data_IF_999624713595
#
_entry.id   IF_999624713595
#
_cell.length_a   1.000
_cell.length_b   1.000
_cell.length_c   1.000
_cell.angle_alpha   90.00
_cell.angle_beta   90.00
_cell.angle_gamma   90.00
#
_symmetry.space_group_name_H-M   'P 1'
#
loop_
_entity.id
_entity.type
_entity.pdbx_description
1 polymer ?
#
# COMPACT_ATOMS: atom_id res chain seq x y z
N UNK A 1 -0.24 -28.72 -28.50
CA UNK A 1 0.03 -26.67 -28.31
C UNK A 1 0.87 -26.33 -27.20
N UNK A 2 1.60 -26.23 -26.94
CA UNK A 2 2.10 -26.19 -25.79
C UNK A 2 1.81 -24.83 -25.32
N UNK A 3 0.98 -24.62 -24.58
CA UNK A 3 0.86 -23.49 -23.60
C UNK A 3 1.78 -22.80 -22.92
N UNK A 4 2.01 -21.75 -23.49
CA UNK A 4 3.12 -20.93 -23.01
C UNK A 4 2.88 -20.71 -21.27
N UNK A 5 4.03 -21.04 -20.39
CA UNK A 5 4.20 -20.70 -18.99
C UNK A 5 4.24 -20.20 -18.50
N UNK A 6 4.65 -18.93 -19.37
CA UNK A 6 4.74 -17.28 -18.44
C UNK A 6 4.17 -16.56 -18.93
N UNK A 7 3.79 -15.19 -18.15
CA UNK A 7 3.41 -14.49 -18.18
C UNK A 7 3.26 -13.60 -19.39
N UNK A 8 2.42 -12.94 -19.67
CA UNK A 8 2.22 -11.79 -21.01
C UNK A 8 3.17 -10.84 -20.61
N UNK A 9 3.92 -10.33 -21.72
CA UNK A 9 5.20 -8.94 -21.47
C UNK A 9 4.54 -7.85 -20.77
N UNK A 10 3.51 -7.62 -21.07
CA UNK A 10 2.66 -6.50 -20.55
C UNK A 10 3.06 -7.10 -19.23
N UNK A 11 2.16 -7.80 -19.06
CA UNK A 11 1.79 -8.24 -17.61
C UNK A 11 3.24 -7.81 -16.10
N UNK A 12 4.14 -8.59 -16.58
CA UNK A 12 5.19 -8.62 -16.58
C UNK A 12 6.34 -7.04 -16.03
N UNK A 13 5.78 -6.67 -17.34
CA UNK A 13 6.18 -5.11 -17.41
C UNK A 13 5.43 -4.02 -16.61
N UNK A 14 3.98 -3.83 -15.80
CA UNK A 14 3.48 -3.89 -15.03
C UNK A 14 4.23 -4.01 -13.87
N UNK A 15 4.37 -5.26 -13.16
CA UNK A 15 5.08 -6.12 -12.10
C UNK A 15 5.95 -5.33 -12.07
N UNK A 16 7.00 -5.59 -12.78
CA UNK A 16 8.44 -4.62 -12.52
C UNK A 16 8.05 -3.24 -12.46
N UNK A 17 7.38 -2.17 -13.08
CA UNK A 17 7.04 -0.94 -13.04
C UNK A 17 6.54 -0.51 -11.27
N UNK A 18 6.06 -1.93 -10.73
CA UNK A 18 5.26 -1.84 -9.64
C UNK A 18 6.43 -1.77 -8.01
N UNK A 19 7.01 -2.85 -8.96
CA UNK A 19 8.33 -2.84 -7.73
C UNK A 19 9.39 -1.40 -8.06
N UNK A 20 9.65 -1.15 -8.83
CA UNK A 20 10.46 0.35 -9.15
C UNK A 20 9.79 1.64 -8.41
N UNK A 21 8.12 1.48 -8.80
CA UNK A 21 7.27 2.81 -7.62
C UNK A 21 7.56 2.35 -6.01
N UNK A 22 7.40 0.62 -5.49
CA UNK A 22 7.99 0.65 -4.10
C UNK A 22 8.88 0.75 -3.84
N UNK A 23 10.22 0.68 -4.80
CA UNK A 23 11.78 0.89 -4.71
C UNK A 23 12.22 2.35 -4.72
N UNK A 24 11.26 3.37 -5.33
CA UNK A 24 11.70 4.83 -5.49
C UNK A 24 10.82 5.47 -3.51
N UNK A 25 9.23 4.86 -3.37
CA UNK A 25 9.00 5.39 -2.54
C UNK A 25 9.44 4.77 -0.92
N UNK A 26 9.97 3.62 -0.73
CA UNK A 26 11.15 3.43 -0.10
C UNK A 26 12.65 4.56 0.00
N UNK A 27 13.27 4.74 -1.06
CA UNK A 27 13.83 5.17 -1.50
C UNK A 27 13.60 6.93 -0.54
N UNK A 28 12.27 7.58 -0.94
CA UNK A 28 12.41 8.83 -0.44
C UNK A 28 12.13 8.79 1.32
N UNK A 29 12.25 7.32 2.08
CA UNK A 29 11.92 7.05 3.13
C UNK A 29 13.49 7.21 3.84
N UNK A 30 14.69 7.24 2.71
CA UNK A 30 15.91 6.85 3.43
C UNK A 30 16.38 5.43 3.52
N UNK A 31 15.68 4.51 2.43
CA UNK A 31 15.98 3.09 2.05
C UNK A 31 17.14 3.56 1.08
N UNK A 32 18.24 2.73 1.29
CA UNK A 32 19.58 3.06 0.04
C UNK A 32 19.02 1.90 -1.05
N UNK A 33 18.24 2.81 -1.70
CA UNK A 33 18.28 2.86 -3.25
C UNK A 33 18.59 3.33 -4.67
N UNK A 34 18.69 3.38 -5.96
CA UNK A 34 19.13 3.97 -7.06
C UNK A 34 18.11 5.05 -7.33
N UNK A 35 16.84 5.30 -6.55
CA UNK A 35 15.88 5.90 -7.32
C UNK A 35 16.13 7.77 -6.87
N UNK A 36 16.15 8.53 -7.55
CA UNK A 36 16.48 9.82 -7.11
C UNK A 36 14.60 10.15 -6.01
N UNK A 37 14.97 10.71 -4.81
CA UNK A 37 13.59 10.97 -4.16
C UNK A 37 13.37 12.30 -4.93
N UNK A 38 13.76 13.21 -5.18
CA UNK A 38 13.22 14.17 -5.52
C UNK A 38 12.57 14.55 -7.37
N UNK A 39 12.74 13.24 -7.92
CA UNK A 39 11.74 13.04 -9.23
C UNK A 39 10.54 11.91 -8.43
N UNK A 40 9.99 12.00 -7.39
CA UNK A 40 9.04 11.43 -6.82
C UNK A 40 7.89 12.54 -6.82
N UNK A 41 6.68 12.40 -7.74
CA UNK A 41 5.70 13.44 -7.78
C UNK A 41 4.42 13.36 -6.51
N UNK A 42 4.08 12.38 -6.13
CA UNK A 42 3.52 12.21 -4.52
C UNK A 42 4.15 11.49 -3.28
N UNK A 43 3.67 13.14 -2.51
CA UNK A 43 3.73 12.49 -0.93
C UNK A 43 3.37 10.64 -0.90
N UNK A 44 4.51 9.73 0.08
CA UNK A 44 4.73 8.63 0.41
C UNK A 44 3.53 8.18 1.51
N UNK A 45 3.18 7.15 1.21
CA UNK A 45 1.69 7.00 2.37
C UNK A 45 2.69 5.70 3.37
N UNK A 46 3.41 5.53 4.24
CA UNK A 46 4.34 5.18 5.15
C UNK A 46 3.48 3.62 5.24
N UNK A 47 1.75 3.51 6.01
CA UNK A 47 1.50 2.71 6.50
C UNK A 47 1.00 2.27 4.93
N UNK A 48 0.02 2.57 3.98
CA UNK A 48 0.04 1.57 2.67
C UNK A 48 1.33 0.99 1.89
N UNK A 49 2.29 1.57 2.00
CA UNK A 49 3.30 1.40 1.39
C UNK A 49 4.34 -0.26 2.14
N UNK A 50 3.92 -0.14 3.67
CA UNK A 50 4.27 -1.36 4.41
C UNK A 50 3.34 -2.67 4.05
N UNK A 51 2.39 -1.89 4.44
CA UNK A 51 1.05 -3.16 3.98
C UNK A 51 1.10 -3.58 2.32
N UNK A 52 1.42 -2.44 1.37
CA UNK A 52 1.63 -2.88 0.28
C UNK A 52 2.92 -4.19 -0.26
N UNK A 53 3.75 -3.79 0.46
CA UNK A 53 5.46 -4.59 0.54
C UNK A 53 5.44 -5.90 1.39
N UNK A 54 4.31 -6.09 1.86
CA UNK A 54 3.81 -7.09 2.83
C UNK A 54 3.46 -8.13 1.85
N UNK A 55 2.95 -7.78 1.03
CA UNK A 55 2.49 -8.92 -0.43
C UNK A 55 3.31 -8.20 -1.46
N UNK A 56 3.32 -7.68 -2.23
CA UNK A 56 4.40 -7.06 -3.51
C UNK A 56 5.60 -6.96 -3.79
N UNK A 57 6.09 -7.14 -2.38
CA UNK A 57 7.20 -7.42 -2.60
C UNK A 57 7.64 -8.61 -2.06
N UNK A 58 7.44 -9.50 -2.39
CA UNK A 58 7.40 -11.19 -2.12
C UNK A 58 8.20 -11.68 -3.09
N UNK A 59 8.32 -10.24 -4.74
CA UNK A 59 9.04 -10.94 -5.92
C UNK A 59 9.90 -10.30 -5.89
N UNK A 60 10.49 -9.61 -4.96
CA UNK A 60 12.30 -8.77 -4.93
C UNK A 60 12.35 -8.87 -3.57
N UNK A 61 12.73 -10.50 -3.02
CA UNK A 61 13.96 -10.41 -1.98
C UNK A 61 14.43 -9.18 -1.39
N UNK A 62 15.35 -8.53 -2.01
CA UNK A 62 16.11 -7.11 -1.94
C UNK A 62 15.55 -5.95 -1.41
N UNK A 63 14.08 -5.56 -1.86
CA UNK A 63 13.34 -4.93 -1.56
C UNK A 63 12.75 -5.01 -0.17
N UNK A 64 12.31 -6.74 -0.03
CA UNK A 64 11.74 -7.03 1.18
C UNK A 64 12.88 -6.67 2.27
N UNK A 65 14.06 -7.03 2.53
CA UNK A 65 15.00 -6.75 3.23
C UNK A 65 15.32 -5.46 3.82
N UNK A 66 15.25 -4.74 2.42
CA UNK A 66 15.61 -3.13 2.53
C UNK A 66 14.54 -2.24 3.70
N UNK A 67 13.11 -2.96 3.36
CA UNK A 67 11.94 -2.26 4.17
C UNK A 67 12.34 -2.80 6.29
N UNK A 68 12.46 -4.15 5.79
CA UNK A 68 12.93 -4.57 7.57
C UNK A 68 13.96 -3.75 7.69
N UNK A 69 15.03 -3.53 7.37
CA UNK A 69 15.93 -2.71 7.61
C UNK A 69 15.50 -1.29 8.14
N UNK A 70 14.70 -1.18 7.21
CA UNK A 70 14.05 0.44 7.82
C UNK A 70 13.57 0.16 8.63
N UNK A 71 12.38 -0.59 8.64
CA UNK A 71 11.12 -0.54 9.60
C UNK A 71 11.62 -1.24 11.00
N UNK A 72 13.07 -1.95 11.33
CA UNK A 72 13.77 -2.14 12.11
C UNK A 72 14.41 -0.64 13.02
N UNK A 73 14.74 0.45 12.58
CA UNK A 73 15.53 1.40 12.17
C UNK A 73 14.01 2.70 12.93
N UNK A 74 13.19 2.65 12.01
CA UNK A 74 12.42 3.85 12.29
C UNK A 74 10.98 3.33 12.45
N UNK A 75 10.69 2.34 12.79
CA UNK A 75 9.13 1.63 12.80
C UNK A 75 8.55 2.86 14.00
N UNK A 76 9.24 3.66 14.64
CA UNK A 76 8.22 4.52 15.30
C UNK A 76 7.49 5.39 14.70
N UNK A 77 7.56 5.88 13.34
CA UNK A 77 6.99 6.68 12.60
C UNK A 77 6.17 6.09 11.89
N UNK A 78 5.48 4.83 12.01
CA UNK A 78 4.68 3.41 11.40
C UNK A 78 3.27 3.87 12.38
N UNK A 79 2.08 4.49 12.49
CA UNK A 79 0.94 4.48 13.08
C UNK A 79 0.28 3.04 13.15
N UNK A 80 0.42 2.18 14.14
CA UNK A 80 -0.26 0.80 13.86
C UNK A 80 -1.86 0.89 14.12
N UNK A 81 -2.42 2.17 14.69
CA UNK A 81 -3.91 2.15 14.47
C UNK A 81 -4.21 2.58 12.79
N UNK A 82 -3.74 3.43 12.30
CA UNK A 82 -3.96 3.32 11.17
C UNK A 82 -3.99 2.41 9.86
N UNK A 83 -2.53 1.59 10.55
CA UNK A 83 -2.30 0.52 9.58
C UNK A 83 -3.17 -0.47 9.41
N UNK A 84 -3.88 -0.44 10.78
CA UNK A 84 -5.06 -1.92 10.77
C UNK A 84 -6.27 -1.24 10.37
N UNK A 85 -6.51 -0.06 10.42
CA UNK A 85 -7.98 0.37 9.48
C UNK A 85 -7.26 0.45 7.73
N UNK A 86 -6.05 0.91 7.68
CA UNK A 86 -6.16 0.56 5.96
C UNK A 86 -6.12 -0.78 6.07
N UNK A 87 -5.43 -1.88 6.81
CA UNK A 87 -5.77 -3.20 6.53
C UNK A 87 -6.99 -3.69 6.18
N UNK A 88 -7.91 -3.17 6.85
CA UNK A 88 -9.14 -4.02 7.40
C UNK A 88 -10.26 -2.94 6.20
N UNK A 89 -10.09 -1.91 5.90
CA UNK A 89 -10.64 -1.43 4.84
C UNK A 89 -9.49 0.21 4.02
N UNK A 90 -9.47 0.22 3.04
CA UNK A 90 -9.73 -0.80 2.03
C UNK A 90 -9.43 -2.74 1.40
N UNK A 91 -8.85 -3.05 2.61
CA UNK A 91 -8.26 -4.37 2.52
C UNK A 91 -6.86 -3.93 1.68
N UNK A 92 -5.81 -4.20 2.33
CA UNK A 92 -4.39 -4.24 1.77
C UNK A 92 -3.20 -5.08 2.72
N UNK A 93 -2.64 -5.41 2.10
CA UNK A 93 -1.58 -6.45 2.37
C UNK A 93 -2.53 -7.89 3.17
N UNK A 94 -1.15 -8.62 3.03
CA UNK A 94 -1.11 -10.03 3.55
C UNK A 94 -0.72 -10.22 4.91
N UNK A 95 -2.19 -10.67 5.64
CA UNK A 95 -2.07 -10.96 7.35
C UNK A 95 -0.95 -11.74 7.87
N UNK A 96 -0.42 -12.59 7.08
CA UNK A 96 0.32 -13.89 7.37
C UNK A 96 1.55 -13.30 6.98
N UNK A 97 2.22 -12.85 6.18
CA UNK A 97 3.50 -12.10 6.20
C UNK A 97 3.49 -10.95 6.86
N UNK A 98 2.55 -10.06 7.24
CA UNK A 98 2.62 -9.10 8.32
C UNK A 98 2.71 -8.86 9.30
N UNK A 99 2.40 -10.29 10.04
CA UNK A 99 2.44 -11.07 10.87
C UNK A 99 3.91 -11.75 11.50
N UNK A 100 4.20 -11.57 10.27
CA UNK A 100 5.86 -12.78 10.42
C UNK A 100 6.78 -11.51 10.40
N UNK A 101 6.37 -10.46 9.89
CA UNK A 101 7.72 -9.12 9.63
C UNK A 101 7.13 -8.34 11.03
N UNK A 102 5.92 -8.38 11.23
CA UNK A 102 5.50 -8.10 13.18
C UNK A 102 6.08 -8.67 14.42
N UNK A 103 6.29 -10.21 13.86
CA UNK A 103 7.14 -10.89 14.77
C UNK A 103 8.32 -10.70 15.19
N UNK A 104 8.70 -10.18 13.95
CA UNK A 104 10.22 -10.08 14.26
C UNK A 104 10.93 -8.96 14.39
N UNK A 105 10.09 -7.48 14.31
CA UNK A 105 10.31 -6.42 14.31
C UNK A 105 10.14 -6.42 16.47
N UNK A 106 9.09 -7.30 16.78
CA UNK A 106 8.63 -7.54 17.86
C UNK A 106 9.81 -8.53 18.68
N UNK A 107 11.23 -8.57 18.17
CA UNK A 107 12.04 -8.89 19.20
C UNK A 107 13.04 -7.65 19.38
N UNK A 108 12.68 -6.83 19.29
CA UNK A 108 13.33 -5.24 19.63
C UNK A 108 12.22 -5.36 21.15
N UNK A 109 12.90 -5.04 21.89
CA UNK A 109 12.16 -4.18 23.31
C UNK A 109 11.93 -2.60 23.11
N UNK A 110 12.60 -2.19 22.13
CA UNK A 110 12.18 -0.90 21.65
C UNK A 110 10.55 -1.01 20.75
N UNK A 111 10.60 -1.88 20.37
CA UNK A 111 9.04 -1.88 19.12
C UNK A 111 7.83 -3.23 19.63
N UNK A 112 8.09 -3.40 21.26
CA UNK A 112 7.16 -4.03 21.85
C UNK A 112 5.69 -4.11 21.08
N UNK A 113 5.28 -2.85 20.50
CA UNK A 113 3.79 -2.72 20.04
C UNK A 113 3.31 -3.43 19.04
N UNK A 114 4.43 -3.79 18.02
CA UNK A 114 4.71 -4.64 17.29
C UNK A 114 4.67 -6.31 17.45
N UNK A 115 4.84 -6.64 18.64
CA UNK A 115 4.62 -8.09 19.21
C UNK A 115 2.95 -8.42 19.70
N UNK A 116 2.47 -6.90 20.10
CA UNK A 116 0.87 -7.48 20.41
C UNK A 116 -0.14 -7.40 18.87
N UNK A 117 0.83 -6.54 17.70
CA UNK A 117 0.30 -6.58 16.36
C UNK A 117 0.22 -8.11 15.70
N UNK A 118 1.56 -8.83 16.20
CA UNK A 118 1.74 -9.97 15.41
C UNK A 118 0.98 -10.85 16.24
N UNK A 119 0.89 -11.11 17.05
CA UNK A 119 -0.24 -11.76 18.46
C UNK A 119 -1.73 -11.48 17.33
N UNK A 120 -2.45 -10.33 17.44
CA UNK A 120 -3.88 -9.95 16.86
C UNK A 120 -3.92 -10.70 15.45
N UNK A 121 -3.05 -10.37 14.34
CA UNK A 121 -2.61 -10.85 13.11
C UNK A 121 -2.69 -12.57 13.09
N UNK A 122 -1.92 -13.29 14.14
CA UNK A 122 -2.08 -14.86 14.19
C UNK A 122 -3.13 -15.41 14.65
N UNK A 123 -4.00 -14.63 15.24
CA UNK A 123 -5.84 -14.74 15.68
C UNK A 123 -6.38 -14.76 14.72
N UNK A 124 -6.03 -13.75 14.02
CA UNK A 124 -7.25 -13.84 12.35
C UNK A 124 -6.96 -14.13 11.44
N UNK A 125 -5.78 -14.56 11.25
CA UNK A 125 -5.17 -16.19 10.34
C UNK A 125 -5.80 -17.30 10.39
N UNK A 126 -5.93 -17.58 11.97
CA UNK A 126 -6.11 -18.96 12.33
C UNK A 126 -7.82 -19.30 12.50
N UNK A 127 -8.41 -17.49 12.70
CA UNK A 127 -10.24 -17.35 12.67
C UNK A 127 -10.26 -17.48 10.77
N UNK A 128 -9.45 -17.82 9.87
CA UNK A 128 -9.97 -17.81 8.58
C UNK A 128 -10.35 -15.90 8.20
N UNK A 129 -10.11 -15.05 8.96
CA UNK A 129 -10.86 -14.08 9.18
C UNK A 129 -10.19 -12.53 8.41
N UNK A 130 -9.11 -13.02 7.91
CA UNK A 130 -8.24 -11.96 6.78
C UNK A 130 -9.69 -11.36 5.59
N UNK A 131 -9.04 -10.27 5.36
CA UNK A 131 -10.00 -10.27 3.72
C UNK A 131 -9.62 -11.08 2.91
N UNK A 132 -10.53 -11.71 2.63
CA UNK A 132 -10.60 -12.84 1.87
C UNK A 132 -10.08 -12.61 0.14
N UNK A 133 -8.57 -12.99 0.32
CA UNK A 133 -8.03 -13.59 -1.16
C UNK A 133 -8.80 -14.81 -1.30
N UNK A 134 -10.16 -14.68 -1.75
CA UNK A 134 -10.85 -15.73 -2.75
C UNK A 134 -10.07 -16.35 -4.23
N UNK A 135 -9.20 -16.96 -3.44
CA UNK A 135 -8.43 -17.58 -4.68
C UNK A 135 -8.39 -19.33 -4.54
N UNK A 136 -8.23 -19.65 -3.34
CA UNK A 136 -7.82 -20.80 -2.31
C UNK A 136 -9.07 -21.68 -2.30
N UNK A 137 -10.19 -22.10 -3.35
CA UNK A 137 -11.16 -23.23 -3.07
C UNK A 137 -10.99 -24.12 -3.16
N UNK A 138 -10.72 -24.87 -1.59
CA UNK A 138 -10.60 -26.03 -1.39
C UNK A 138 -10.70 -27.51 -2.58
N UNK A 139 -9.97 -28.09 -2.61
CA UNK A 139 -10.61 -29.64 -3.19
C UNK A 139 -10.46 -30.20 -1.98
N UNK A 140 -10.92 -31.10 -1.56
CA UNK A 140 -10.93 -32.29 -0.98
C UNK A 140 -10.40 -32.77 0.64
N UNK A 141 -11.34 -32.89 1.42
CA UNK A 141 -11.22 -33.06 2.81
C UNK A 141 -11.02 -34.96 1.99
N UNK A 142 -9.12 -35.49 2.83
CA UNK A 142 -9.26 -36.45 3.02
C UNK A 142 -8.35 -36.76 4.05
N UNK A 143 -8.14 -37.40 5.55
CA UNK A 143 -8.13 -37.26 6.52
C UNK A 143 -6.54 -37.28 6.56
N UNK A 144 -5.81 -37.23 7.60
CA UNK A 144 -4.39 -37.49 7.94
C UNK A 144 -3.31 -35.73 7.92
N UNK A 145 -3.13 -34.99 9.07
CA UNK A 145 -2.78 -33.80 9.06
C UNK A 145 -1.17 -33.95 9.27
N UNK A 146 -0.21 -33.44 7.73
CA UNK A 146 0.60 -33.12 8.07
C UNK A 146 1.00 -31.74 8.74
N UNK A 147 1.97 -31.75 9.55
CA UNK A 147 2.32 -30.36 9.17
C UNK A 147 2.50 -29.74 8.16
N UNK A 148 2.08 -28.73 7.85
CA UNK A 148 2.43 -27.98 6.48
C UNK A 148 3.54 -27.54 6.66
N UNK A 149 4.15 -27.76 5.25
CA UNK A 149 5.55 -27.92 4.98
C UNK A 149 5.69 -26.33 5.12
N UNK A 150 6.53 -25.63 5.47
CA UNK A 150 6.39 -24.03 5.15
C UNK A 150 6.29 -23.52 4.12
N UNK A 151 5.46 -22.31 3.88
CA UNK A 151 5.24 -21.95 2.10
C UNK A 151 6.95 -21.04 1.89
N UNK A 152 7.44 -21.17 0.83
CA UNK A 152 8.41 -20.47 0.62
C UNK A 152 7.97 -19.03 0.05
N UNK A 153 8.44 -17.79 1.37
CA UNK A 153 7.98 -16.83 1.61
C UNK A 153 7.93 -15.98 0.23
N UNK A 154 9.15 -15.97 -1.00
CA UNK A 154 9.75 -15.21 -2.26
C UNK A 154 9.39 -16.39 -3.29
N UNK A 155 8.93 -15.32 -4.76
CA UNK A 155 8.21 -15.93 -5.95
C UNK A 155 8.33 -15.31 -6.72
N UNK A 156 8.76 -15.85 -7.55
CA UNK A 156 9.87 -15.38 -9.05
C UNK A 156 8.74 -14.07 -9.64
N UNK A 157 9.41 -13.10 -9.92
CA UNK A 157 8.41 -12.26 -10.66
C UNK A 157 8.54 -12.36 -12.29
N UNK A 158 8.94 -13.60 -12.17
CA UNK A 158 8.21 -13.80 -14.23
C UNK A 158 7.39 -15.12 -14.31
N UNK A 159 7.03 -15.86 -13.92
CA UNK A 159 6.42 -17.04 -13.63
C UNK A 159 5.97 -17.35 -12.16
N UNK A 160 5.87 -16.83 -11.63
CA UNK A 160 5.26 -16.90 -9.93
C UNK A 160 6.25 -18.34 -9.20
N UNK A 161 6.85 -18.65 -9.81
CA UNK A 161 8.00 -20.03 -8.87
C UNK A 161 8.46 -19.76 -7.94
N UNK A 162 8.71 -20.73 -6.96
CA UNK A 162 9.32 -20.25 -5.61
C UNK A 162 10.43 -20.12 -5.63
N UNK A 163 11.35 -18.78 -5.21
CA UNK A 163 11.99 -18.99 -5.21
C UNK A 163 13.43 -19.79 -4.29
N UNK A 164 14.34 -19.85 -4.45
CA UNK A 164 14.95 -20.87 -3.82
C UNK A 164 15.42 -20.74 -2.64
N UNK A 165 15.44 -21.65 -1.59
CA UNK A 165 16.03 -20.74 -0.06
C UNK A 165 16.78 -21.50 -0.12
N UNK A 166 18.57 -20.59 0.41
CA UNK A 166 19.71 -21.03 0.56
C UNK A 166 19.55 -20.91 2.32
N UNK A 167 20.48 -21.87 2.72
CA UNK A 167 21.13 -21.91 4.40
C UNK A 167 20.36 -22.18 5.04
N UNK A 168 20.05 -21.68 6.34
CA UNK A 168 18.77 -22.28 7.32
C UNK A 168 17.74 -21.14 7.46
N UNK A 169 17.03 -21.94 7.45
CA UNK A 169 15.47 -21.10 7.39
C UNK A 169 15.59 -20.02 9.16
N UNK A 170 14.94 -18.54 8.70
CA UNK A 170 14.67 -17.56 9.72
C UNK A 170 13.93 -18.36 10.56
N UNK A 171 14.13 -18.69 12.32
CA UNK A 171 12.92 -19.17 13.04
C UNK A 171 11.81 -18.41 13.12
N UNK A 172 11.80 -16.83 13.24
CA UNK A 172 10.72 -15.89 13.24
C UNK A 172 9.69 -16.37 11.99
N UNK A 173 10.27 -16.47 10.95
CA UNK A 173 9.32 -16.09 9.21
C UNK A 173 8.90 -17.82 9.73
N UNK A 174 9.64 -19.32 9.89
CA UNK A 174 9.56 -20.32 10.35
C UNK A 174 7.99 -20.36 10.91
N UNK A 175 7.85 -19.32 12.53
CA UNK A 175 6.91 -19.79 13.21
C UNK A 175 5.71 -19.28 12.21
N UNK A 176 5.74 -18.29 11.65
CA UNK A 176 4.31 -17.77 10.88
C UNK A 176 4.26 -18.95 9.57
N UNK A 177 5.17 -19.76 9.58
CA UNK A 177 4.60 -20.75 8.05
C UNK A 177 5.24 -20.14 6.94
N UNK A 178 6.58 -19.38 7.10
CA UNK A 178 7.10 -18.99 5.81
C UNK A 178 8.49 -19.49 5.84
N UNK A 179 8.75 -19.67 5.08
CA UNK A 179 10.43 -20.52 4.50
C UNK A 179 10.90 -19.01 3.91
N UNK A 180 11.92 -18.65 4.54
CA UNK A 180 13.42 -17.69 3.58
C UNK A 180 14.09 -17.81 4.89
N UNK A 181 15.32 -17.61 3.94
CA UNK A 181 16.89 -17.76 4.48
C UNK A 181 16.99 -16.81 5.83
N UNK A 182 17.55 -16.29 7.08
CA UNK A 182 17.44 -16.16 7.76
C UNK A 182 18.19 -14.40 7.93
N UNK A 183 17.60 -13.28 8.13
CA UNK A 183 17.00 -12.17 7.75
C UNK A 183 18.97 -11.23 8.49
N UNK A 184 19.53 -10.00 7.76
CA UNK A 184 20.85 -10.16 7.66
C UNK A 184 20.63 -7.85 7.50
N UNK A 185 20.00 -7.75 8.61
CA UNK A 185 20.01 -6.31 8.33
C UNK A 185 21.65 -6.02 7.55
N UNK A 186 21.29 -4.61 6.79
CA UNK A 186 22.48 -4.37 5.97
C UNK A 186 22.71 -3.05 6.54
N UNK A 187 21.74 -2.53 7.63
CA UNK A 187 22.16 -1.30 8.12
C UNK A 187 22.60 -0.04 7.61
N UNK A 188 21.69 -0.01 6.19
CA UNK A 188 22.12 1.34 5.37
C UNK A 188 21.01 2.25 5.28
N UNK A 189 19.69 1.58 5.75
CA UNK A 189 18.91 2.72 5.96
C UNK A 189 19.13 4.23 6.91
N UNK A 190 18.82 5.05 6.07
CA UNK A 190 18.87 6.45 6.93
C UNK A 190 17.40 6.63 7.29
N UNK A 191 17.76 7.84 8.39
CA UNK A 191 16.89 8.66 8.14
C UNK A 191 15.95 9.22 7.08
N UNK A 192 14.52 9.39 6.65
CA UNK A 192 13.75 10.32 5.51
C UNK A 192 14.37 12.06 5.71
N UNK A 193 14.54 12.31 4.65
CA UNK A 193 15.28 13.53 4.12
C UNK A 193 14.14 14.74 4.17
N UNK A 194 14.20 15.38 5.80
CA UNK A 194 13.21 16.57 5.30
C UNK A 194 12.48 17.47 4.53
N UNK A 195 13.75 17.61 3.37
CA UNK A 195 13.83 18.55 2.25
C UNK A 195 13.39 17.88 1.07
N UNK A 196 12.65 16.70 0.65
CA UNK A 196 12.36 15.91 0.01
C UNK A 196 10.90 16.07 0.32
N UNK A 197 10.35 17.01 -0.74
CA UNK A 197 8.29 17.04 -1.46
C UNK A 197 7.77 15.87 -0.95
N UNK A 198 8.03 14.69 -1.25
CA UNK A 198 7.25 13.40 -1.16
C UNK A 198 7.66 12.97 0.25
N UNK A 199 8.58 13.43 1.10
CA UNK A 199 8.47 12.87 2.41
C UNK A 199 7.68 13.92 4.07
N UNK A 200 6.38 14.31 2.53
CA UNK A 200 5.88 15.69 3.41
C UNK A 200 5.37 14.25 4.60
N UNK A 201 4.36 13.60 4.20
CA UNK A 201 3.56 13.12 5.04
C UNK A 201 4.65 12.67 6.72
N UNK A 202 5.90 11.71 6.24
CA UNK A 202 6.70 11.81 7.42
C UNK A 202 7.42 12.89 8.06
N UNK A 203 7.41 14.05 7.57
CA UNK A 203 7.88 15.77 8.31
C UNK A 203 7.04 16.37 9.27
N UNK A 204 5.51 15.90 8.83
CA UNK A 204 4.48 16.18 9.94
C UNK A 204 4.26 15.73 10.73
N UNK A 205 4.66 14.14 10.71
CA UNK A 205 4.57 13.63 11.95
C UNK A 205 6.10 13.39 12.54
N UNK A 206 6.83 14.12 12.59
CA UNK A 206 8.35 14.68 12.72
C UNK A 206 7.98 16.04 13.80
N UNK A 207 7.21 16.55 12.80
CA UNK A 207 6.63 17.56 13.65
C UNK A 207 5.58 18.14 14.63
N UNK A 208 4.49 17.52 14.32
CA UNK A 208 3.42 17.23 14.63
C UNK A 208 3.25 15.84 16.27
N UNK A 209 4.25 14.70 15.60
CA UNK A 209 3.78 13.86 16.43
C UNK A 209 3.18 12.36 15.25
N UNK A 210 3.33 11.29 15.43
CA UNK A 210 2.66 10.44 15.19
C UNK A 210 0.88 9.84 15.65
N UNK A 211 -0.07 10.89 14.81
CA UNK A 211 -0.97 11.15 15.74
C UNK A 211 -2.16 11.46 13.87
N UNK A 212 -3.76 11.87 14.37
CA UNK A 212 -4.41 11.86 13.01
C UNK A 212 -4.38 13.39 12.78
N UNK A 213 -3.95 14.04 13.87
CA UNK A 213 -4.16 15.98 13.80
C UNK A 213 -2.84 15.46 12.31
N UNK A 214 -1.65 15.16 12.06
CA UNK A 214 -0.50 15.08 11.25
C UNK A 214 -1.08 14.84 9.74
N UNK A 215 -1.99 13.82 9.66
CA UNK A 215 -2.97 13.33 8.70
C UNK A 215 -3.93 13.99 8.13
N UNK A 216 -4.56 14.98 8.45
CA UNK A 216 -5.86 15.89 8.34
C UNK A 216 -4.67 16.98 8.14
N UNK A 217 -4.09 17.89 8.78
CA UNK A 217 -2.95 18.64 7.86
C UNK A 217 -2.47 18.44 6.72
N UNK A 218 -1.92 16.67 6.17
CA UNK A 218 -1.10 16.73 5.84
C UNK A 218 -2.19 16.87 4.35
N UNK A 219 -3.63 15.98 4.53
CA UNK A 219 -4.50 16.23 3.21
C UNK A 219 -4.97 17.71 3.48
N UNK A 220 -5.29 18.48 4.04
CA UNK A 220 -5.60 19.93 3.93
C UNK A 220 -4.61 20.97 2.98
N UNK A 221 -3.62 20.15 3.15
CA UNK A 221 -2.23 20.98 2.60
C UNK A 221 -2.17 20.39 0.86
N UNK A 222 -2.74 19.38 0.32
CA UNK A 222 -2.76 18.87 -0.75
C UNK A 222 -4.30 18.89 -1.42
N UNK A 223 -5.06 19.63 -1.07
CA UNK A 223 -6.64 19.87 -1.08
C UNK A 223 -7.13 21.64 -0.85
N UNK A 224 -6.24 22.51 -1.72
CA UNK A 224 -6.16 23.74 -1.64
C UNK A 224 -7.74 24.35 -1.62
N UNK A 225 -8.75 23.86 -2.09
CA UNK A 225 -10.12 23.67 -1.92
C UNK A 225 -10.66 23.27 -0.52
N UNK A 226 -9.73 22.75 0.55
CA UNK A 226 -10.59 21.91 1.33
C UNK A 226 -11.26 20.85 1.40
N UNK A 227 -12.17 20.76 2.37
CA UNK A 227 -13.13 19.42 2.35
C UNK A 227 -13.61 19.34 3.76
N UNK A 228 -15.02 18.49 3.25
CA UNK A 228 -15.90 18.17 4.61
C UNK A 228 -14.94 17.01 5.80
N UNK A 229 -15.44 16.76 6.97
CA UNK A 229 -14.78 16.16 7.96
C UNK A 229 -15.21 14.63 7.85
N UNK A 230 -16.19 14.17 6.47
CA UNK A 230 -16.08 12.88 6.02
C UNK A 230 -15.54 12.40 4.90
N UNK A 231 -14.97 13.54 3.98
CA UNK A 231 -13.67 13.11 3.16
C UNK A 231 -12.14 12.99 3.67
N UNK A 232 -11.84 13.76 4.42
CA UNK A 232 -10.45 13.90 5.09
C UNK A 232 -10.70 12.30 5.71
N UNK A 233 -11.67 12.45 6.87
CA UNK A 233 -12.12 10.54 7.43
C UNK A 233 -11.59 9.15 6.45
N UNK A 234 -12.40 9.44 5.30
CA UNK A 234 -12.09 8.58 3.73
C UNK A 234 -10.55 8.51 3.17
N UNK A 235 -10.14 9.55 3.09
CA UNK A 235 -8.94 9.32 2.51
C UNK A 235 -7.91 9.49 3.40
N UNK A 236 -7.98 9.90 4.73
CA UNK A 236 -6.98 9.36 5.93
C UNK A 236 -7.13 8.16 6.61
N UNK A 237 -8.02 7.38 6.14
CA UNK A 237 -8.52 6.35 7.41
C UNK A 237 -8.68 6.13 8.73
N UNK A 238 -9.34 7.17 9.26
CA UNK A 238 -9.66 7.13 10.34
C UNK A 238 -10.86 7.67 10.53
N UNK A 239 -11.41 7.09 11.79
CA UNK A 239 -12.79 6.88 12.40
C UNK A 239 -13.25 8.20 12.19
N UNK A 240 -14.34 8.56 11.92
CA UNK A 240 -14.74 9.94 11.70
C UNK A 240 -15.03 10.86 12.64
N UNK A 241 -15.10 10.24 13.52
CA UNK A 241 -15.22 11.25 14.79
C UNK A 241 -13.81 11.80 15.52
N UNK A 242 -12.77 11.02 15.46
CA UNK A 242 -11.38 11.25 14.99
C UNK A 242 -11.50 12.75 14.20
N UNK A 243 -11.27 12.37 13.07
CA UNK A 243 -11.20 14.07 12.43
C UNK A 243 -11.84 14.73 12.43
N UNK A 244 -13.47 14.43 13.13
CA UNK A 244 -14.10 15.66 13.45
C UNK A 244 -13.52 15.99 14.64
N UNK A 245 -13.46 15.72 15.65
CA UNK A 245 -12.95 16.35 17.16
C UNK A 245 -11.25 17.20 16.57
N UNK A 246 -10.60 16.13 15.81
CA UNK A 246 -9.15 17.03 15.33
C UNK A 246 -9.10 18.44 14.87
N UNK A 247 -10.54 18.20 13.68
CA UNK A 247 -10.51 19.21 13.02
C UNK A 247 -11.27 20.07 13.82
N UNK A 248 -12.49 20.08 14.90
CA UNK A 248 -12.42 21.01 16.05
C UNK A 248 -11.39 21.74 16.61
N UNK A 249 -10.62 21.07 17.05
CA UNK A 249 -9.54 21.61 17.57
C UNK A 249 -8.52 22.19 16.80
N UNK A 250 -8.05 21.78 15.56
CA UNK A 250 -7.07 22.33 14.78
C UNK A 250 -7.92 24.13 14.39
N UNK A 251 -9.39 23.82 14.06
CA UNK A 251 -10.18 25.18 13.81
C UNK A 251 -9.88 26.49 14.80
N UNK A 252 -9.53 26.18 15.99
CA UNK A 252 -9.39 26.95 17.47
C UNK A 252 -8.53 27.71 17.27
N UNK A 253 -7.53 27.06 16.65
CA UNK A 253 -5.91 27.81 16.24
C UNK A 253 -5.94 28.59 15.58
N UNK A 254 -7.23 29.06 14.36
CA UNK A 254 -7.61 30.23 13.45
C UNK A 254 -6.55 29.48 12.33
N UNK A 255 -5.80 28.68 12.31
CA UNK A 255 -5.17 28.12 11.18
C UNK A 255 -5.68 27.56 9.77
N UNK A 256 -6.70 26.91 10.98
CA UNK A 256 -8.06 25.82 9.43
C UNK A 256 -8.84 27.35 9.75
N UNK A 257 -9.37 27.12 8.48
CA UNK A 257 -10.73 28.22 8.36
C UNK A 257 -11.80 26.96 8.03
N UNK A 258 -12.93 27.71 9.13
CA UNK A 258 -14.08 26.83 9.19
C UNK A 258 -15.36 27.62 8.22
N UNK A 259 -16.04 27.29 6.68
CA UNK A 259 -16.99 27.94 6.27
C UNK A 259 -18.28 26.80 6.45
N UNK A 260 -19.20 27.71 6.80
CA UNK A 260 -20.96 26.71 7.12
C UNK A 260 -21.37 27.14 5.42
N UNK A 261 -21.61 25.59 5.24
CA UNK A 261 -22.40 25.71 3.68
C UNK A 261 -23.52 24.49 4.34
N UNK A 262 -24.69 25.31 4.87
CA UNK A 262 -26.00 24.93 5.43
C UNK A 262 -25.44 24.21 6.64
N UNK A 263 -26.02 22.71 6.55
CA UNK A 263 -25.68 21.92 7.94
C UNK A 263 -24.23 21.13 7.88
N UNK A 264 -23.46 21.56 6.59
CA UNK A 264 -21.79 21.26 6.91
C UNK A 264 -21.12 22.04 6.95
N UNK A 265 -19.79 21.46 7.57
CA UNK A 265 -18.82 22.62 7.87
C UNK A 265 -17.90 21.87 6.44
N UNK A 266 -17.00 23.33 6.18
CA UNK A 266 -15.83 22.79 5.42
C UNK A 266 -14.70 23.73 5.60
N UNK A 267 -13.88 22.66 6.22
CA UNK A 267 -12.44 23.03 6.60
C UNK A 267 -11.41 23.20 5.43
N UNK A 268 -10.32 24.46 5.78
CA UNK A 268 -9.25 24.55 4.55
C UNK A 268 -7.76 25.45 5.24
N UNK A 269 -6.94 25.03 4.39
CA UNK A 269 -6.03 25.91 5.36
C UNK A 269 -5.64 26.63 4.00
N UNK A 270 -4.74 28.13 4.45
CA UNK A 270 -4.06 28.95 3.30
C UNK A 270 -2.61 28.40 3.35
N UNK A 271 -2.45 28.23 1.97
CA UNK A 271 -1.12 27.54 1.67
C UNK A 271 0.20 28.84 1.93
N UNK A 272 -0.04 29.74 2.30
CA UNK A 272 0.63 31.06 2.80
C UNK A 272 0.90 31.21 4.20
N UNK A 273 0.28 30.62 5.11
CA UNK A 273 0.07 30.24 6.22
C UNK A 273 0.95 29.22 6.58
N UNK A 274 1.36 28.39 5.77
CA UNK A 274 2.15 26.69 6.02
C UNK A 274 3.53 26.54 5.02
N UNK A 275 3.46 28.11 3.98
CA UNK A 275 4.62 28.10 3.25
C UNK A 275 5.84 27.60 4.18
N UNK A 276 6.30 27.46 5.57
CA UNK A 276 7.59 27.50 6.35
C UNK A 276 7.85 25.54 6.46
N UNK A 277 6.33 24.83 6.22
CA UNK A 277 6.91 23.52 5.62
C UNK A 277 7.35 22.99 4.50
N UNK A 278 7.34 24.13 3.29
CA UNK A 278 8.31 23.70 1.70
C UNK A 278 9.81 23.97 2.24
N UNK A 279 10.60 22.79 2.34
CA UNK A 279 11.81 22.96 2.83
C UNK A 279 12.38 22.34 1.30
N UNK A 280 11.78 22.31 0.05
CA UNK A 280 12.25 21.93 -1.07
C UNK A 280 12.12 23.13 -2.24
N UNK A 281 12.91 22.83 -2.97
CA UNK A 281 12.46 23.97 -4.06
C UNK A 281 11.80 23.28 -5.27
N UNK A 282 11.64 21.88 -5.36
CA UNK A 282 10.19 21.48 -6.62
C UNK A 282 9.64 20.34 -5.72
N UNK A 283 8.41 20.26 -5.98
CA UNK A 283 7.38 21.34 -6.63
C UNK A 283 7.31 22.23 -6.34
N UNK A 284 6.75 23.22 -6.91
CA UNK A 284 6.17 24.77 -6.11
C UNK A 284 5.03 24.03 -5.65
N UNK A 285 4.66 24.71 -5.06
CA UNK A 285 3.67 24.36 -3.58
C UNK A 285 3.55 22.72 -3.04
N UNK A 286 2.31 22.59 -2.08
CA UNK A 286 2.45 21.05 -1.33
C UNK A 286 2.63 20.00 -2.55
N UNK A 287 2.84 19.22 -2.72
CA UNK A 287 2.94 17.84 -3.65
C UNK A 287 1.22 17.37 -3.56
N UNK A 288 1.11 16.82 -4.61
CA UNK A 288 -0.41 16.58 -4.80
C UNK A 288 -0.38 14.81 -3.93
N UNK A 289 -1.66 14.88 -3.31
CA UNK A 289 -2.45 13.58 -2.97
C UNK A 289 -2.44 12.70 -3.81
N UNK A 290 -1.85 11.70 -3.45
CA UNK A 290 -2.66 10.28 -4.05
C UNK A 290 -3.41 9.19 -2.44
N UNK A 291 -4.43 8.90 -2.74
CA UNK A 291 -4.76 7.27 -2.19
C UNK A 291 -4.05 6.58 -2.57
N UNK A 292 -3.07 6.56 -1.68
CA UNK A 292 -1.95 5.16 -1.75
C UNK A 292 -2.67 3.37 -1.41
N UNK A 293 -3.62 3.87 0.02
CA UNK A 293 -4.36 2.75 0.81
C UNK A 293 -4.85 2.07 -0.30
N UNK A 294 -5.78 2.93 -1.33
CA UNK A 294 -7.01 2.73 -1.81
C UNK A 294 -6.10 1.63 -3.30
N UNK A 295 -5.19 2.74 -4.03
CA UNK A 295 -4.56 2.07 -5.01
C UNK A 295 -4.02 0.87 -4.80
N UNK A 296 -3.01 0.75 -4.10
CA UNK A 296 -2.45 -0.95 -3.67
C UNK A 296 -3.80 -1.51 -3.75
N UNK A 297 -4.19 -1.27 -2.71
CA UNK A 297 -5.80 -2.19 -2.59
C UNK A 297 -6.13 -3.12 -3.65
N UNK A 298 -6.41 -1.91 -4.78
CA UNK A 298 -7.10 -2.21 -6.10
C UNK A 298 -5.82 -2.63 -6.74
N UNK A 299 -4.96 -2.22 -6.62
CA UNK A 299 -3.51 -2.92 -7.48
C UNK A 299 -3.65 -4.68 -7.52
N UNK A 300 -3.32 -5.38 -6.07
CA UNK A 300 -3.33 -6.04 -5.44
C UNK A 300 -4.48 -6.84 -5.67
N UNK A 301 -5.90 -6.73 -5.76
CA UNK A 301 -6.79 -7.69 -6.09
C UNK A 301 -6.90 -7.35 -8.13
N UNK A 302 -6.48 -6.50 -8.89
CA UNK A 302 -5.96 -6.74 -10.16
C UNK A 302 -5.00 -7.43 -10.72
N UNK A 303 -3.64 -7.36 -9.49
CA UNK A 303 -2.47 -8.61 -9.91
C UNK A 303 -2.57 -9.62 -9.68
N UNK A 304 -3.76 -9.86 -8.47
CA UNK A 304 -4.02 -11.41 -8.44
C UNK A 304 -5.17 -12.14 -9.75
N UNK A 305 -5.18 -11.38 -10.52
CA UNK A 305 -6.13 -12.34 -11.75
C UNK A 305 -5.21 -12.03 -12.56
N UNK A 306 -4.05 -11.16 -12.82
CA UNK A 306 -3.40 -10.68 -13.73
C UNK A 306 -2.41 -11.55 -13.92
N UNK A 307 -1.67 -11.95 -12.66
CA UNK A 307 -0.62 -13.13 -12.46
C UNK A 307 -1.20 -14.64 -12.49
N UNK A 308 -2.31 -14.54 -13.00
CA UNK A 308 -3.08 -16.31 -12.94
C UNK A 308 -2.68 -16.61 -14.52
N UNK A 309 -1.96 -17.74 -14.65
CA UNK A 309 -1.54 -18.51 -16.07
C UNK A 309 -2.90 -19.73 -16.92
N UNK A 310 -3.46 -19.94 -15.58
CA UNK A 310 -4.27 -20.72 -15.96
C UNK A 310 -5.75 -20.26 -16.61
N UNK A 311 -6.01 -18.99 -16.29
CA UNK A 311 -6.93 -18.34 -16.69
C UNK A 311 -6.92 -18.68 -18.14
N UNK A 312 -8.03 -18.67 -19.33
CA UNK A 312 -8.43 -18.35 -20.55
C UNK A 312 -8.44 -16.98 -20.60
N UNK A 313 -8.28 -16.19 -21.91
CA UNK A 313 -8.34 -14.95 -22.15
C UNK A 313 -9.66 -13.97 -22.04
N UNK A 314 -10.89 -15.01 -21.98
CA UNK A 314 -12.34 -14.53 -21.80
C UNK A 314 -12.37 -14.50 -20.35
N UNK A 315 -11.75 -15.14 -19.66
CA UNK A 315 -12.31 -15.72 -18.35
C UNK A 315 -11.35 -14.49 -17.52
N UNK A 316 -10.44 -14.46 -18.10
CA UNK A 316 -9.38 -13.31 -16.91
C UNK A 316 -10.49 -11.83 -17.14
N UNK A 317 -10.69 -11.82 -18.58
CA UNK A 317 -11.37 -10.15 -18.71
C UNK A 317 -12.87 -10.20 -17.91
N UNK A 318 -13.53 -11.18 -17.88
CA UNK A 318 -14.53 -11.53 -16.70
C UNK A 318 -14.55 -11.05 -15.40
N UNK A 319 -12.98 -12.13 -14.75
CA UNK A 319 -12.71 -11.72 -13.57
C UNK A 319 -12.12 -10.57 -13.49
N UNK A 320 -11.34 -9.39 -14.56
CA UNK A 320 -11.27 -8.45 -13.82
C UNK A 320 -12.18 -7.29 -13.61
N UNK A 321 -13.03 -7.77 -15.00
CA UNK A 321 -14.46 -6.99 -14.71
C UNK A 321 -15.39 -6.68 -13.29
N UNK A 322 -14.88 -7.90 -12.65
CA UNK A 322 -15.40 -8.46 -11.54
C UNK A 322 -15.00 -7.53 -10.66
N UNK A 323 -13.72 -7.50 -10.93
CA UNK A 323 -12.96 -6.69 -9.47
C UNK A 323 -13.02 -5.45 -9.56
N UNK A 324 -13.25 -4.77 -10.87
CA UNK A 324 -13.85 -3.25 -11.32
C UNK A 324 -15.20 -2.92 -10.44
N UNK A 325 -16.07 -3.80 -10.78
CA UNK A 325 -17.56 -4.04 -10.44
C UNK A 325 -17.65 -4.14 -8.37
N UNK A 326 -17.02 -5.05 -7.78
CA UNK A 326 -16.72 -4.87 -6.21
C UNK A 326 -16.11 -4.03 -5.83
N UNK A 327 -14.86 -3.15 -6.72
CA UNK A 327 -13.95 -2.36 -6.16
C UNK A 327 -14.43 -0.78 -6.52
N UNK A 328 -15.62 -0.42 -7.12
CA UNK A 328 -16.75 0.48 -7.42
C UNK A 328 -16.31 2.25 -6.14
N UNK A 329 -16.48 1.15 -4.95
CA UNK A 329 -16.07 1.80 -3.77
C UNK A 329 -14.83 2.57 -3.61
N UNK A 330 -13.74 1.74 -3.74
CA UNK A 330 -12.30 2.25 -3.61
C UNK A 330 -12.29 2.99 -4.35
N UNK A 331 -12.68 2.44 -6.18
CA UNK A 331 -12.30 3.57 -7.08
C UNK A 331 -12.93 5.05 -6.96
N UNK A 332 -14.18 5.20 -6.47
CA UNK A 332 -14.98 6.74 -6.18
C UNK A 332 -14.10 7.29 -5.23
N UNK A 333 -14.37 6.42 -4.11
CA UNK A 333 -13.83 7.50 -2.82
C UNK A 333 -12.36 7.50 -2.56
N UNK A 334 -11.61 6.60 -3.62
CA UNK A 334 -9.91 7.13 -3.68
C UNK A 334 -9.66 8.26 -5.13
N UNK A 335 -10.27 8.77 -5.39
CA UNK A 335 -10.54 9.50 -6.87
C UNK A 335 -9.60 8.41 -8.26
N UNK A 336 -9.61 7.33 -7.91
CA UNK A 336 -8.70 6.62 -8.88
C UNK A 336 -9.64 6.41 -10.47
N UNK A 337 -10.84 6.42 -9.95
CA UNK A 337 -11.75 6.40 -11.59
C UNK A 337 -11.32 7.37 -12.61
N UNK A 338 -10.28 8.14 -12.44
CA UNK A 338 -9.18 9.19 -13.16
C UNK A 338 -8.18 8.39 -13.84
N UNK A 339 -7.55 7.17 -13.21
CA UNK A 339 -6.67 6.59 -13.41
C UNK A 339 -6.86 5.63 -14.38
N UNK A 340 -8.33 5.29 -15.16
CA UNK A 340 -8.02 4.04 -15.90
C UNK A 340 -9.74 4.56 -16.82
N UNK A 341 -9.14 5.92 -17.84
CA UNK A 341 -9.88 6.24 -19.02
C UNK A 341 -10.17 4.90 -19.91
N UNK A 342 -9.17 3.77 -20.47
CA UNK A 342 -9.53 2.98 -21.18
C UNK A 342 -10.67 2.15 -20.99
N UNK A 343 -10.11 1.72 -19.68
CA UNK A 343 -10.78 0.87 -19.20
C UNK A 343 -12.72 1.34 -19.08
N UNK A 344 -12.30 3.02 -18.45
CA UNK A 344 -14.34 3.59 -18.63
C UNK A 344 -14.81 3.33 -19.95
N UNK A 345 -14.01 3.89 -20.88
CA UNK A 345 -14.47 3.50 -22.21
C UNK A 345 -15.09 2.41 -22.80
N UNK A 346 -14.47 1.20 -22.12
CA UNK A 346 -14.53 -0.16 -22.64
C UNK A 346 -15.77 -0.85 -21.91
N UNK A 347 -16.21 -0.32 -21.18
CA UNK A 347 -17.38 -0.45 -20.19
C UNK A 347 -19.02 0.05 -20.93
N UNK A 348 -18.53 0.89 -22.14
CA UNK A 348 -19.50 1.42 -22.60
C UNK A 348 -20.45 0.44 -24.00
N UNK A 349 -19.22 -0.22 -24.43
CA UNK A 349 -19.37 -1.00 -25.84
C UNK A 349 -19.44 -2.80 -25.18
N UNK A 350 -20.06 -2.94 -25.85
CA UNK A 350 -19.72 -4.45 -26.05
C UNK A 350 -18.51 -5.38 -26.98
N UNK A 351 -17.33 -4.54 -26.70
CA UNK A 351 -16.10 -4.66 -27.50
C UNK A 351 -15.81 -5.99 -27.22
N UNK A 352 -14.63 -6.67 -28.01
CA UNK A 352 -13.86 -7.65 -27.83
C UNK A 352 -13.10 -8.21 -26.31
N UNK A 353 -13.31 -9.36 -26.47
CA UNK A 353 -12.43 -9.82 -24.43
C UNK A 353 -11.29 -9.46 -24.58
N UNK A 354 -10.33 -9.27 -25.37
CA UNK A 354 -8.65 -8.70 -25.44
C UNK A 354 -8.66 -7.24 -25.58
N UNK A 355 -10.05 -6.40 -25.55
CA UNK A 355 -9.60 -4.99 -25.43
C UNK A 355 -9.58 -4.98 -24.20
N UNK A 356 -10.64 -5.22 -23.82
CA UNK A 356 -10.76 -4.85 -21.94
C UNK A 356 -9.29 -5.21 -21.09
N UNK A 357 -9.08 -6.21 -21.44
CA UNK A 357 -7.61 -6.46 -20.49
C UNK A 357 -6.28 -5.57 -20.78
N UNK A 358 -6.19 -5.42 -22.00
CA UNK A 358 -5.10 -4.51 -22.56
C UNK A 358 -5.68 -3.24 -21.87
N UNK A 359 -6.84 -2.81 -22.07
CA UNK A 359 -7.02 -1.20 -21.63
C UNK A 359 -6.55 -1.18 -19.84
N UNK A 360 -6.99 -2.48 -19.18
CA UNK A 360 -6.32 -2.51 -17.25
C UNK A 360 -4.63 -2.00 -17.93
N UNK A 361 -4.56 -3.08 -19.09
CA UNK A 361 -2.60 -3.07 -18.43
C UNK A 361 -1.83 -1.69 -18.99
N UNK A 362 -2.97 -1.12 -19.90
CA UNK A 362 -2.53 0.67 -20.30
C UNK A 362 -2.44 1.36 -19.53
N UNK A 363 -3.58 1.11 -18.90
CA UNK A 363 -3.91 2.37 -17.69
C UNK A 363 -2.96 2.15 -16.34
N UNK A 364 -3.11 0.70 -16.26
CA UNK A 364 -1.85 0.86 -15.01
C UNK A 364 -0.57 1.44 -15.15
N UNK A 365 0.01 0.51 -16.51
CA UNK A 365 1.27 1.54 -17.33
C UNK A 365 1.64 2.79 -17.08
N UNK A 366 0.24 3.54 -17.64
CA UNK A 366 -0.08 4.93 -17.82
C UNK A 366 0.13 5.77 -16.72
N UNK A 367 -0.73 5.13 -15.78
CA UNK A 367 -0.10 5.51 -14.08
C UNK A 367 1.28 5.21 -13.26
N UNK A 368 1.64 4.26 -13.51
CA UNK A 368 3.22 4.01 -12.89
C UNK A 368 4.17 4.65 -13.52
N UNK A 369 3.93 4.93 -15.13
CA UNK A 369 4.99 5.62 -15.84
C UNK A 369 5.05 7.54 -15.29
N UNK A 370 3.93 7.83 -14.24
CA UNK A 370 4.08 9.29 -14.10
C UNK A 370 5.27 9.58 -12.98
N UNK A 371 5.98 10.07 -12.79
CA UNK A 371 7.42 11.01 -12.03
C UNK A 371 6.61 11.40 -11.06
#
# INVERSE_FOLDING_TARGET
MSTSSSLPASVVAIHDAMLDLLWKQWTVLGVAGAASPEDTRWCVDIEALVLASANLARSDPRLFDEMLDWLRAHAQWVNLQRLRNIRKTPGLGDARVLAAVSGWLGQRSALAKWKKLAAELTAEVKAGAGPATRGERSLESTGAQPVEAAVPLFVSRHDGAPQPVYGMADPVFLKYGWSRGVIRPRSLSRAPNPNVAAALSWKLRAFFGVQARCEIVHWLLTHPNGGRAAEVARATCYFPRTVEDALRELAASGLVQVTSQGRERHYQVREADWSFLRSWSRPDGFPPWQDWPRFFALFEKLNAVLIRFDLSPALRTSELRRVFDESSGILIDGGLTGCFPNVSRQRGNSGNADNFTAAVTTDLSAFLAQK
#
